data_IF_196448485704
#
_entry.id   IF_196448485704
#
_cell.length_a   1.000
_cell.length_b   1.000
_cell.length_c   1.000
_cell.angle_alpha   90.00
_cell.angle_beta   90.00
_cell.angle_gamma   90.00
#
_symmetry.space_group_name_H-M   'P 1'
#
loop_
_entity.id
_entity.type
_entity.pdbx_description
1 polymer ?
#
# COMPACT_ATOMS: atom_id res chain seq x y z
N UNK A 1 23.62 32.72 -43.58
CA UNK A 1 24.68 32.46 -42.25
C UNK A 1 24.18 33.57 -41.47
N UNK A 2 23.12 33.47 -40.67
CA UNK A 2 22.65 34.56 -39.90
C UNK A 2 23.22 34.82 -38.61
N UNK A 3 24.25 36.11 -38.22
CA UNK A 3 24.84 36.07 -37.03
C UNK A 3 24.03 36.48 -36.26
N UNK A 4 24.09 35.71 -35.13
CA UNK A 4 23.44 36.11 -33.97
C UNK A 4 24.06 37.32 -33.22
N UNK A 5 23.25 38.26 -33.14
CA UNK A 5 23.74 39.77 -32.68
C UNK A 5 24.01 39.43 -31.21
N UNK A 6 25.10 40.06 -30.85
CA UNK A 6 25.46 39.81 -29.36
C UNK A 6 25.28 40.93 -28.04
N UNK A 7 23.87 41.52 -28.70
CA UNK A 7 23.65 42.82 -27.81
C UNK A 7 22.36 42.59 -27.26
N UNK A 8 21.75 41.37 -27.38
CA UNK A 8 21.12 40.42 -26.57
C UNK A 8 20.83 39.87 -25.39
N UNK A 9 21.77 39.74 -24.42
CA UNK A 9 21.91 39.06 -23.37
C UNK A 9 21.74 39.95 -22.01
N UNK A 10 21.90 41.25 -22.13
CA UNK A 10 21.91 42.43 -21.18
C UNK A 10 20.39 42.69 -20.89
N UNK A 11 19.14 42.85 -21.35
CA UNK A 11 18.11 43.11 -21.09
C UNK A 11 17.55 42.24 -20.40
N UNK A 12 17.49 41.02 -20.63
CA UNK A 12 17.07 39.73 -20.01
C UNK A 12 17.60 39.61 -18.39
N UNK A 13 18.58 40.35 -18.25
CA UNK A 13 18.65 40.16 -16.86
C UNK A 13 18.48 41.48 -16.31
N UNK A 14 18.58 42.36 -16.78
CA UNK A 14 17.78 43.85 -15.96
C UNK A 14 16.16 43.46 -15.79
N UNK A 15 15.58 42.90 -16.95
CA UNK A 15 14.40 42.69 -16.60
C UNK A 15 13.57 41.76 -15.20
N UNK A 16 14.21 41.23 -14.92
CA UNK A 16 14.83 40.49 -13.94
C UNK A 16 14.99 40.86 -12.64
N UNK A 17 15.77 41.99 -12.85
CA UNK A 17 16.67 42.93 -11.67
C UNK A 17 15.80 43.79 -10.73
N UNK A 18 14.00 44.26 -11.93
CA UNK A 18 13.17 45.12 -11.79
C UNK A 18 11.95 44.17 -10.91
N UNK A 19 11.82 43.00 -10.74
CA UNK A 19 10.21 42.90 -9.39
C UNK A 19 11.20 43.51 -8.18
N UNK A 20 9.82 43.84 -7.45
CA UNK A 20 9.92 44.51 -6.42
C UNK A 20 10.39 43.48 -5.36
N UNK A 21 11.51 43.88 -4.40
CA UNK A 21 11.93 42.86 -3.03
C UNK A 21 11.22 41.99 -2.71
N UNK A 22 9.82 42.69 -2.49
CA UNK A 22 9.23 41.99 -1.20
C UNK A 22 7.98 41.15 -2.41
N UNK A 23 7.83 41.09 -3.94
CA UNK A 23 7.17 40.32 -4.65
C UNK A 23 8.06 38.78 -4.39
N UNK A 24 9.34 38.92 -4.67
CA UNK A 24 10.63 38.00 -4.87
C UNK A 24 10.63 37.02 -3.42
N UNK A 25 10.29 37.79 -2.24
CA UNK A 25 10.46 37.47 -1.16
C UNK A 25 9.50 36.33 -0.70
N UNK A 26 8.25 36.81 -1.47
CA UNK A 26 6.94 35.96 -1.06
C UNK A 26 6.68 34.81 -1.44
N UNK A 27 7.45 34.98 -3.31
CA UNK A 27 7.28 34.02 -4.14
C UNK A 27 8.53 33.02 -3.64
N UNK A 28 9.76 32.97 -3.05
CA UNK A 28 10.75 32.46 -2.37
C UNK A 28 10.57 31.92 -1.61
N UNK A 29 9.79 32.43 -0.49
CA UNK A 29 8.71 31.58 0.64
C UNK A 29 7.63 30.78 0.71
N UNK A 30 6.91 30.83 -0.67
CA UNK A 30 5.74 30.50 -0.99
C UNK A 30 6.52 29.01 -1.48
N UNK A 31 7.78 28.98 -2.22
CA UNK A 31 8.44 27.85 -3.09
C UNK A 31 9.18 26.87 -1.85
N UNK A 32 9.42 27.75 -0.84
CA UNK A 32 10.18 27.07 0.25
C UNK A 32 9.35 25.85 1.13
N UNK A 33 8.02 26.50 1.16
CA UNK A 33 6.63 26.62 1.97
C UNK A 33 6.37 25.11 1.34
N UNK A 34 6.30 25.44 0.00
CA UNK A 34 5.82 24.10 -0.76
C UNK A 34 6.77 22.96 -1.16
N UNK A 35 7.73 22.89 -1.12
CA UNK A 35 8.79 22.53 -1.02
C UNK A 35 9.16 21.38 0.33
N UNK A 36 9.14 22.35 1.39
CA UNK A 36 8.82 21.36 2.99
C UNK A 36 7.23 20.73 3.08
N UNK A 37 6.63 21.43 2.27
CA UNK A 37 5.31 20.45 2.51
C UNK A 37 5.32 19.09 1.56
N UNK A 38 6.01 19.28 0.45
CA UNK A 38 6.48 17.94 -0.41
C UNK A 38 7.32 16.73 0.16
N UNK A 39 8.66 17.42 0.89
CA UNK A 39 9.27 16.88 1.69
C UNK A 39 8.63 16.16 2.82
N UNK A 40 7.88 16.88 3.36
CA UNK A 40 6.78 16.16 4.54
C UNK A 40 6.11 15.38 4.28
N UNK A 41 5.52 15.23 2.98
CA UNK A 41 4.13 14.28 2.59
C UNK A 41 4.92 13.15 2.07
N UNK A 42 6.23 13.12 1.23
CA UNK A 42 7.17 12.06 0.73
C UNK A 42 7.13 11.44 1.59
N UNK A 43 7.93 12.13 3.43
CA UNK A 43 8.28 10.88 4.09
C UNK A 43 7.42 10.13 4.80
N UNK A 44 6.15 11.18 4.89
CA UNK A 44 5.16 10.25 5.46
C UNK A 44 4.24 9.06 4.35
N UNK A 45 4.78 9.09 3.38
CA UNK A 45 4.23 8.66 2.08
C UNK A 45 5.00 7.15 2.13
N UNK A 46 6.41 7.32 2.65
CA UNK A 46 7.32 5.99 2.83
C UNK A 46 7.31 6.25 4.34
N UNK A 47 7.02 6.64 5.00
CA UNK A 47 6.44 5.70 6.16
C UNK A 47 5.10 4.77 6.35
N UNK A 48 4.17 5.64 5.67
CA UNK A 48 2.92 4.65 5.28
C UNK A 48 3.48 3.51 4.61
N UNK A 49 4.13 3.48 3.27
CA UNK A 49 4.80 2.13 2.65
C UNK A 49 5.31 1.37 3.38
N UNK A 50 6.35 1.45 3.87
CA UNK A 50 7.38 0.67 4.93
C UNK A 50 5.93 0.13 6.14
N UNK A 51 5.30 0.77 7.02
CA UNK A 51 3.98 0.03 7.98
C UNK A 51 3.29 -0.90 7.42
N UNK A 52 2.63 -0.45 5.79
CA UNK A 52 1.88 -1.57 5.13
C UNK A 52 2.79 -2.69 4.85
N UNK A 53 3.98 -2.85 4.24
CA UNK A 53 5.04 -3.85 3.86
C UNK A 53 5.15 -4.95 4.96
N UNK A 54 5.53 -3.91 6.25
CA UNK A 54 5.50 -4.74 7.56
C UNK A 54 3.88 -5.21 7.67
N UNK A 55 3.01 -4.84 8.01
CA UNK A 55 1.74 -5.40 8.05
C UNK A 55 1.30 -6.49 7.03
N UNK A 56 2.12 -6.49 5.93
CA UNK A 56 1.60 -7.21 4.89
C UNK A 56 2.70 -8.46 4.59
N UNK A 57 3.98 -8.64 5.25
CA UNK A 57 4.57 -9.46 5.34
C UNK A 57 4.47 -10.54 6.77
N UNK A 58 3.55 -9.36 7.98
CA UNK A 58 2.94 -10.59 9.39
C UNK A 58 1.96 -11.21 8.73
N UNK A 59 1.02 -10.31 8.22
CA UNK A 59 -0.16 -11.32 7.46
C UNK A 59 0.01 -12.51 6.67
N UNK A 60 0.85 -12.23 5.61
CA UNK A 60 1.82 -13.74 4.91
C UNK A 60 1.89 -14.61 5.63
N UNK A 61 2.58 -14.65 6.72
CA UNK A 61 3.38 -15.72 7.72
C UNK A 61 2.30 -15.90 8.67
N UNK A 62 1.25 -15.51 9.48
CA UNK A 62 0.54 -15.65 9.63
C UNK A 62 -0.40 -16.51 9.22
N UNK A 63 -1.46 -16.55 7.71
CA UNK A 63 -1.07 -17.10 6.98
C UNK A 63 -1.05 -18.61 6.34
N UNK A 64 0.41 -18.34 6.39
CA UNK A 64 1.20 -19.79 5.71
C UNK A 64 1.10 -20.65 7.22
N UNK A 65 1.26 -19.79 8.68
CA UNK A 65 1.35 -20.71 9.42
C UNK A 65 -0.36 -21.55 9.67
N UNK A 66 -1.41 -20.68 9.53
CA UNK A 66 -2.95 -21.48 9.60
C UNK A 66 -2.68 -22.19 8.34
N UNK A 67 -2.53 -22.36 7.60
CA UNK A 67 -2.55 -23.07 6.15
C UNK A 67 -1.88 -24.36 6.63
N UNK A 68 -0.58 -24.61 7.04
CA UNK A 68 0.26 -25.31 7.54
C UNK A 68 -0.50 -26.12 8.79
N UNK A 69 -1.03 -25.49 9.96
CA UNK A 69 -1.39 -26.46 10.94
C UNK A 69 -2.74 -26.82 10.27
N UNK A 70 -3.54 -26.15 9.27
CA UNK A 70 -4.63 -26.90 9.29
C UNK A 70 -5.04 -27.22 8.08
N UNK A 71 -4.00 -27.61 6.89
CA UNK A 71 -4.16 -28.12 6.01
C UNK A 71 -5.49 -27.47 4.92
N UNK A 72 -5.73 -26.19 5.51
CA UNK A 72 -7.13 -26.10 4.54
C UNK A 72 -7.11 -24.83 3.80
N UNK A 73 -7.88 -24.72 2.81
CA UNK A 73 -7.78 -23.96 1.66
C UNK A 73 -9.47 -23.31 1.84
N UNK A 74 -9.71 -21.65 1.80
CA UNK A 74 -10.65 -21.38 1.63
C UNK A 74 -11.25 -20.65 0.29
N UNK A 75 -12.54 -21.19 0.12
CA UNK A 75 -13.15 -20.59 -1.18
C UNK A 75 -13.66 -19.12 -1.27
N UNK A 76 -13.05 -18.35 -1.46
CA UNK A 76 -13.80 -16.77 -1.37
C UNK A 76 -14.70 -16.65 -2.14
N UNK A 77 -15.44 -15.87 -1.75
CA UNK A 77 -16.93 -15.06 -3.36
C UNK A 77 -17.88 -16.12 -3.31
N UNK A 78 -17.99 -17.25 -2.26
CA UNK A 78 -19.20 -17.93 -1.92
C UNK A 78 -20.07 -16.94 -0.77
N UNK A 79 -21.06 -17.01 -0.76
CA UNK A 79 -21.92 -16.94 0.26
C UNK A 79 -21.84 -18.33 1.49
N UNK A 80 -21.19 -18.79 1.95
CA UNK A 80 -21.43 -20.22 2.79
C UNK A 80 -19.71 -20.06 2.96
N UNK A 81 -19.85 -20.40 3.83
CA UNK A 81 -18.17 -20.45 4.94
C UNK A 81 -17.77 -22.13 4.06
N UNK A 82 -17.21 -21.79 3.38
CA UNK A 82 -16.81 -23.29 2.60
C UNK A 82 -15.11 -23.19 2.17
N UNK A 83 -14.50 -24.33 1.61
CA UNK A 83 -13.24 -24.50 1.26
C UNK A 83 -12.74 -25.89 1.32
N UNK A 84 -11.54 -26.63 1.30
CA UNK A 84 -10.97 -28.09 1.50
C UNK A 84 -9.50 -28.03 2.46
N UNK A 85 -10.44 -29.10 3.08
CA UNK A 85 -9.23 -29.50 4.07
C UNK A 85 -8.37 -31.00 3.50
N UNK A 86 -6.53 -30.68 3.72
CA UNK A 86 -6.46 -31.98 3.47
C UNK A 86 -5.60 -32.38 4.13
N UNK A 87 -5.57 -33.76 4.18
CA UNK A 87 -5.05 -34.85 5.06
C UNK A 87 -3.53 -35.39 4.77
N UNK A 88 -2.68 -34.34 5.10
CA UNK A 88 -0.88 -34.87 4.40
C UNK A 88 -0.51 -36.29 5.03
N UNK A 89 -1.32 -36.83 6.00
CA UNK A 89 -1.28 -38.54 6.32
C UNK A 89 -1.81 -39.45 4.87
N UNK A 90 -2.73 -39.33 4.98
CA UNK A 90 -3.80 -39.78 3.91
C UNK A 90 -3.96 -39.57 2.18
N UNK A 91 -3.45 -38.20 2.33
CA UNK A 91 -4.02 -37.63 1.18
C UNK A 91 -5.17 -37.42 0.64
N UNK A 92 -6.02 -37.81 1.38
CA UNK A 92 -7.41 -37.34 1.16
C UNK A 92 -7.46 -35.70 1.37
N UNK A 93 -8.32 -35.56 0.24
CA UNK A 93 -9.12 -33.98 0.01
C UNK A 93 -10.14 -34.17 1.28
N UNK A 94 -10.89 -33.11 2.03
CA UNK A 94 -12.49 -33.42 2.40
C UNK A 94 -12.72 -31.88 1.79
N UNK A 95 -13.82 -31.82 1.26
CA UNK A 95 -14.95 -30.57 1.19
C UNK A 95 -15.97 -30.18 2.11
N UNK A 96 -15.60 -28.79 2.21
CA UNK A 96 -16.71 -28.02 3.77
C UNK A 96 -17.73 -26.77 2.75
N UNK A 97 -18.62 -26.72 3.68
CA UNK A 97 -19.63 -25.92 3.20
C UNK A 97 -20.97 -25.65 4.52
N UNK A 98 -20.18 -25.07 5.10
CA UNK A 98 -21.15 -24.38 6.39
C UNK A 98 -22.14 -23.28 5.82
N UNK A 99 -23.22 -23.42 6.52
CA UNK A 99 -23.74 -22.35 6.13
C UNK A 99 -23.22 -20.56 7.08
N UNK A 100 -23.61 -19.42 6.90
CA UNK A 100 -23.35 -18.24 7.60
C UNK A 100 -23.70 -18.21 8.60
N UNK A 101 -25.26 -19.13 8.77
CA UNK A 101 -25.93 -18.52 10.31
C UNK A 101 -25.45 -19.48 11.37
N UNK A 102 -24.43 -20.67 10.64
CA UNK A 102 -23.79 -21.30 11.98
C UNK A 102 -23.30 -20.57 13.17
N UNK A 103 -23.57 -21.62 14.32
CA UNK A 103 -22.69 -20.41 15.49
C UNK A 103 -21.22 -21.06 15.20
N UNK A 104 -20.40 -19.22 15.59
CA UNK A 104 -19.32 -19.69 15.86
C UNK A 104 -18.64 -20.81 16.73
N UNK A 105 -18.95 -21.51 17.66
CA UNK A 105 -18.79 -22.52 18.57
C UNK A 105 -18.63 -23.95 17.68
N UNK A 106 -20.05 -23.92 16.92
CA UNK A 106 -20.66 -24.92 16.07
C UNK A 106 -19.39 -25.33 15.35
N UNK A 107 -19.27 -23.78 14.50
CA UNK A 107 -18.28 -24.43 13.41
C UNK A 107 -16.86 -24.39 13.58
N UNK A 108 -16.65 -23.84 14.65
CA UNK A 108 -14.86 -23.90 15.29
C UNK A 108 -15.03 -25.38 15.11
N UNK A 109 -15.55 -26.03 16.07
CA UNK A 109 -16.04 -27.86 16.26
C UNK A 109 -15.76 -28.35 15.03
N UNK A 110 -16.81 -27.93 14.39
CA UNK A 110 -16.51 -28.83 13.10
C UNK A 110 -15.62 -28.69 11.84
N UNK A 111 -14.94 -27.71 12.20
CA UNK A 111 -13.73 -27.29 11.37
C UNK A 111 -12.96 -28.78 11.89
N UNK A 112 -12.92 -28.34 13.54
CA UNK A 112 -11.62 -29.39 14.18
C UNK A 112 -12.00 -30.51 13.89
N UNK A 113 -13.06 -30.91 13.64
CA UNK A 113 -13.31 -32.67 13.24
C UNK A 113 -13.01 -32.85 12.06
N UNK A 114 -12.43 -32.21 11.41
CA UNK A 114 -12.04 -32.35 9.35
C UNK A 114 -10.69 -32.54 9.80
N UNK A 115 -10.31 -31.35 10.88
CA UNK A 115 -8.46 -32.16 10.84
C UNK A 115 -7.81 -33.24 11.37
#
# INVERSE_FOLDING_TARGET
MLAIDPWYTWETNQLTAMLPLHQRTTAEQQCEEVDARLRSATAAAREAAAASSSLAANLKSQLAMYKHITSTTWWPGKPTISGTVSDTKTGDIRVFDFDQNISQFELVNKLWDLL
#
